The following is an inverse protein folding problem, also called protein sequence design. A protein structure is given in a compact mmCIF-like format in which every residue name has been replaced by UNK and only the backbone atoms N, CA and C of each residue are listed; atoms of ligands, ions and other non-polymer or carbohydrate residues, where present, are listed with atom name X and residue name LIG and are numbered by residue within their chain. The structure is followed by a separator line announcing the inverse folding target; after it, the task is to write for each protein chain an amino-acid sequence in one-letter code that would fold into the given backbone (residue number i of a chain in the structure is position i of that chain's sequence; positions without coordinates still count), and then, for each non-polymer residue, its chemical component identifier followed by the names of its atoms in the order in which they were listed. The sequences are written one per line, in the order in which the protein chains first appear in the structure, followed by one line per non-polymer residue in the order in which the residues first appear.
data_IF_115891511936
#
_entry.id   IF_115891511936
#
_cell.length_a   1.000
_cell.length_b   1.000
_cell.length_c   1.000
_cell.angle_alpha   90.00
_cell.angle_beta   90.00
_cell.angle_gamma   90.00
#
_symmetry.space_group_name_H-M   'P 1'
#
loop_
_entity.id
_entity.type
_entity.pdbx_description
1 polymer ?
#
# COMPACT_ATOMS: atom_id res chain seq x y z
N UNK A 1 7.71 -16.62 17.08
CA UNK A 1 7.24 -15.98 15.67
C UNK A 1 6.71 -14.55 15.84
N UNK A 2 7.90 -13.29 15.86
CA UNK A 2 7.27 -11.83 15.78
C UNK A 2 6.28 -12.12 14.76
N UNK A 3 5.13 -12.02 14.35
CA UNK A 3 4.39 -11.24 13.41
C UNK A 3 4.84 -9.70 13.71
N UNK A 4 5.51 -8.91 12.61
CA UNK A 4 6.18 -7.87 12.51
C UNK A 4 4.77 -7.16 11.93
N UNK A 5 4.25 -6.23 12.73
CA UNK A 5 3.05 -5.59 12.10
C UNK A 5 3.72 -4.03 12.05
N UNK A 6 4.53 -3.76 11.59
CA UNK A 6 5.70 -2.78 11.15
C UNK A 6 4.48 -2.21 9.89
N UNK A 7 4.08 -0.81 10.38
CA UNK A 7 3.28 -0.32 9.80
C UNK A 7 4.63 0.78 8.49
N UNK A 8 4.57 0.37 7.62
CA UNK A 8 5.40 1.20 6.38
C UNK A 8 4.66 2.38 5.91
N UNK A 9 5.43 3.55 5.95
CA UNK A 9 4.89 4.62 4.71
C UNK A 9 5.61 4.23 3.50
N UNK A 10 4.75 4.20 2.18
CA UNK A 10 5.89 4.49 0.81
C UNK A 10 4.97 5.50 0.23
N UNK A 11 5.73 6.46 -0.18
CA UNK A 11 5.72 7.08 -1.31
C UNK A 11 4.92 6.62 -2.79
N UNK A 12 3.94 7.09 -3.16
CA UNK A 12 2.89 6.32 -4.11
C UNK A 12 2.05 7.51 -4.73
N UNK A 13 1.51 6.96 -6.16
CA UNK A 13 0.62 8.00 -6.61
C UNK A 13 -0.46 7.21 -6.62
N UNK A 14 -1.65 7.91 -6.40
CA UNK A 14 -2.70 7.29 -6.28
C UNK A 14 -3.68 7.26 -7.94
N UNK A 15 -3.50 6.29 -8.37
CA UNK A 15 -3.98 6.20 -9.82
C UNK A 15 -5.69 5.85 -10.03
N UNK A 16 -5.69 5.55 -8.90
CA UNK A 16 -7.70 5.15 -9.19
C UNK A 16 -7.99 4.65 -7.83
N UNK A 17 -9.52 4.98 -7.45
CA UNK A 17 -9.97 4.21 -5.92
C UNK A 17 -11.14 3.62 -6.41
N UNK A 18 -11.55 2.74 -5.64
CA UNK A 18 -12.69 2.26 -5.59
C UNK A 18 -13.16 2.58 -4.17
N UNK A 19 -14.41 1.85 -3.65
CA UNK A 19 -14.89 1.96 -2.42
C UNK A 19 -14.45 0.72 -1.72
N UNK A 20 -13.68 -0.51 -2.23
CA UNK A 20 -13.01 -1.39 -1.23
C UNK A 20 -11.50 -1.19 -1.20
N UNK A 21 -10.87 -0.37 -2.37
CA UNK A 21 -9.25 -0.73 -2.63
C UNK A 21 -8.83 0.54 -3.40
N UNK A 22 -7.38 1.30 -3.43
CA UNK A 22 -6.73 2.07 -3.59
C UNK A 22 -5.77 1.34 -4.93
N UNK A 23 -5.85 1.69 -6.42
CA UNK A 23 -4.56 1.61 -7.35
C UNK A 23 -3.60 2.36 -7.02
N UNK A 24 -2.67 1.95 -6.17
CA UNK A 24 -1.17 3.05 -6.51
C UNK A 24 -0.06 2.89 -7.10
N UNK A 25 0.79 3.52 -7.62
CA UNK A 25 1.50 3.43 -8.31
C UNK A 25 3.03 3.89 -7.96
N UNK A 26 3.94 2.80 -7.40
CA UNK A 26 5.33 2.95 -7.04
C UNK A 26 6.41 2.97 -8.14
N UNK A 27 5.88 3.24 -9.85
CA UNK A 27 7.50 3.18 -10.66
C UNK A 27 6.98 2.14 -11.32
N UNK A 28 6.80 1.12 -10.98
CA UNK A 28 6.46 -0.25 -11.71
C UNK A 28 5.31 -1.07 -11.70
N UNK A 29 4.45 0.27 -12.05
CA UNK A 29 2.87 -0.52 -12.71
C UNK A 29 1.68 -0.33 -11.62
N UNK A 30 0.83 0.11 -11.63
CA UNK A 30 -0.55 0.01 -10.62
C UNK A 30 -0.48 -0.90 -10.04
N UNK A 31 -0.51 -0.81 -8.32
CA UNK A 31 -0.74 -2.20 -7.73
C UNK A 31 -2.37 -1.90 -7.22
N UNK A 32 -2.83 -2.43 -6.48
CA UNK A 32 -4.02 -2.88 -5.75
C UNK A 32 -3.81 -3.16 -4.40
N UNK A 33 -4.27 -2.54 -3.52
CA UNK A 33 -3.99 -2.60 -1.97
C UNK A 33 -5.55 -2.34 -1.42
N UNK A 34 -5.64 -3.21 -0.34
CA UNK A 34 -7.66 -3.11 -0.11
C UNK A 34 -7.37 -2.12 1.19
N UNK A 35 -8.24 -1.01 1.27
CA UNK A 35 -8.43 0.20 2.06
C UNK A 35 -8.86 -0.58 3.54
N UNK A 36 -9.07 -2.05 3.51
CA UNK A 36 -9.38 -2.36 5.00
C UNK A 36 -7.92 -2.85 5.17
N UNK A 37 -7.12 -2.41 5.16
CA UNK A 37 -5.49 -2.99 5.22
C UNK A 37 -4.31 -1.84 5.16
N UNK A 38 -4.79 -0.56 4.48
CA UNK A 38 -3.79 0.41 4.17
C UNK A 38 -4.88 1.83 4.38
N UNK A 39 -3.98 2.51 4.75
CA UNK A 39 -4.32 4.19 4.47
C UNK A 39 -3.56 5.14 3.82
N UNK A 40 -4.63 5.27 2.53
CA UNK A 40 -3.92 6.36 1.61
C UNK A 40 -3.76 7.75 1.81
N UNK A 41 -3.12 8.71 2.22
CA UNK A 41 -3.13 10.10 2.33
C UNK A 41 -2.12 11.01 1.74
N UNK A 42 -2.42 11.60 0.80
CA UNK A 42 -1.63 12.83 -0.07
C UNK A 42 -0.38 12.59 -0.75
N UNK A 43 -0.49 11.23 -1.50
CA UNK A 43 0.54 10.62 -1.83
C UNK A 43 1.28 9.54 -1.23
N UNK A 44 1.06 9.22 0.03
CA UNK A 44 1.41 7.96 1.05
C UNK A 44 0.80 6.98 1.52
N UNK A 45 1.07 6.18 1.10
CA UNK A 45 0.66 4.85 1.23
C UNK A 45 0.91 4.04 2.49
N UNK A 46 0.40 4.11 4.01
CA UNK A 46 0.56 3.73 5.22
C UNK A 46 -0.05 1.71 4.68
N UNK A 47 1.22 0.97 4.88
CA UNK A 47 0.53 -0.53 4.62
C UNK A 47 1.30 -1.44 5.77
N UNK A 48 0.78 -2.65 6.13
CA UNK A 48 1.78 -3.34 7.02
C UNK A 48 3.10 -4.05 6.30
N UNK A 49 4.27 -3.87 6.46
CA UNK A 49 5.46 -4.14 5.77
C UNK A 49 5.59 -5.39 5.08
N UNK A 50 4.86 -6.37 5.70
CA UNK A 50 3.98 -7.96 5.18
C UNK A 50 3.89 -7.70 3.85
N UNK A 51 2.70 -7.36 3.88
CA UNK A 51 1.39 -7.07 2.86
C UNK A 51 2.46 -5.73 1.56
N UNK A 52 3.61 -4.88 1.97
CA UNK A 52 4.14 -4.28 1.10
C UNK A 52 4.93 -5.21 0.28
N UNK A 53 5.68 -6.22 1.16
CA UNK A 53 7.07 -6.90 0.03
C UNK A 53 5.96 -8.30 -0.36
N UNK A 54 4.83 -8.72 -0.17
CA UNK A 54 4.00 -9.39 -1.09
C UNK A 54 3.59 -8.84 -1.97
N UNK A 55 3.53 -7.44 -2.30
CA UNK A 55 2.64 -6.68 -3.26
C UNK A 55 3.85 -6.28 -4.05
N UNK A 56 5.47 -6.12 -3.78
CA UNK A 56 6.38 -5.89 -4.45
C UNK A 56 6.37 -4.24 -4.22
N UNK A 57 5.75 -3.42 -3.37
CA UNK A 57 5.64 -2.37 -3.19
C UNK A 57 6.99 -1.77 -2.43
N UNK A 58 7.87 -2.69 -2.25
CA UNK A 58 9.45 -2.02 -0.91
C UNK A 58 9.97 -3.50 -2.00
#
# INVERSE_FOLDING_TARGET
MKRNHDIITIECELIYQTEKAYKVDVGNGGVWVPKSLCEFDNGELQIPEGLASEKELI
#
